data_IF_437422655754
#
_entry.id   IF_437422655754
#
_cell.length_a   1.000
_cell.length_b   1.000
_cell.length_c   1.000
_cell.angle_alpha   90.00
_cell.angle_beta   90.00
_cell.angle_gamma   90.00
#
_symmetry.space_group_name_H-M   'P 1'
#
loop_
_entity.id
_entity.type
_entity.pdbx_description
1 polymer ?
#
# COMPACT_ATOMS: atom_id res chain seq x y z
N UNK A 1 -19.32 -4.88 1.56
CA UNK A 1 -18.21 -4.49 0.54
C UNK A 1 -17.58 -3.89 1.35
N UNK A 2 -16.74 -4.71 1.21
CA UNK A 2 -15.05 -4.27 2.50
C UNK A 2 -14.41 -3.39 1.71
N UNK A 3 -14.05 -1.74 2.66
CA UNK A 3 -13.19 -1.10 1.96
C UNK A 3 -11.62 -1.60 2.22
N UNK A 4 -10.84 -0.97 1.66
CA UNK A 4 -9.28 -1.40 1.72
C UNK A 4 -8.68 -0.98 3.04
N UNK A 5 -8.15 -1.65 3.52
CA UNK A 5 -7.06 -1.38 4.54
C UNK A 5 -5.80 -1.39 3.88
N UNK A 6 -4.72 -0.34 4.12
CA UNK A 6 -3.38 0.17 3.83
C UNK A 6 -2.67 -0.26 4.71
N UNK A 7 -1.73 -0.90 3.96
CA UNK A 7 -0.29 -1.08 4.91
C UNK A 7 1.08 -0.22 4.34
N UNK A 8 1.60 0.41 5.31
CA UNK A 8 2.58 1.65 4.86
C UNK A 8 4.13 0.98 5.13
N UNK A 9 4.65 0.68 4.21
CA UNK A 9 6.35 0.38 4.35
C UNK A 9 7.26 0.98 5.20
N UNK A 10 8.03 1.14 5.09
CA UNK A 10 9.18 2.43 5.93
C UNK A 10 9.64 3.05 4.97
N UNK A 11 9.78 2.83 3.52
CA UNK A 11 10.08 4.13 3.05
C UNK A 11 8.99 5.43 2.25
N UNK A 12 8.09 4.62 2.73
CA UNK A 12 6.14 5.49 2.87
C UNK A 12 5.84 5.94 3.81
N UNK A 13 6.43 5.38 4.76
CA UNK A 13 6.02 6.23 6.56
C UNK A 13 6.21 7.44 6.58
N UNK A 14 5.38 8.01 7.00
CA UNK A 14 5.28 9.59 7.79
C UNK A 14 3.93 9.94 8.46
N UNK A 15 4.70 10.10 9.72
CA UNK A 15 3.39 10.00 10.79
C UNK A 15 2.35 11.15 10.27
N UNK A 16 2.73 12.25 9.35
CA UNK A 16 1.45 12.94 9.17
C UNK A 16 0.41 12.63 8.36
N UNK A 17 0.97 11.28 7.53
CA UNK A 17 0.30 10.82 6.30
C UNK A 17 -0.70 9.77 7.20
N UNK A 18 0.12 9.11 8.14
CA UNK A 18 -0.37 8.13 8.91
C UNK A 18 -1.52 8.95 9.65
N UNK A 19 -1.47 9.63 10.22
CA UNK A 19 -1.90 10.55 11.33
C UNK A 19 -3.72 11.21 10.76
N UNK A 20 -3.15 11.57 9.66
CA UNK A 20 -4.39 11.92 8.11
C UNK A 20 -5.43 10.63 7.55
N UNK A 21 -4.70 9.72 7.68
CA UNK A 21 -5.50 9.05 7.26
C UNK A 21 -6.35 8.40 8.53
N UNK A 22 -5.78 7.83 9.25
CA UNK A 22 -6.64 7.32 10.25
C UNK A 22 -7.58 8.21 11.15
N UNK A 23 -7.48 9.54 11.19
CA UNK A 23 -8.43 10.18 11.10
C UNK A 23 -9.57 10.46 10.09
N UNK A 24 -9.25 10.16 8.94
CA UNK A 24 -10.61 9.75 8.34
C UNK A 24 -10.99 8.55 8.25
N UNK A 25 -10.82 7.92 8.85
CA UNK A 25 -11.44 6.38 9.41
C UNK A 25 -10.41 5.28 8.55
N UNK A 26 -9.65 5.60 8.36
CA UNK A 26 -8.88 4.15 6.98
C UNK A 26 -8.06 3.67 8.29
N UNK A 27 -8.14 2.06 8.20
CA UNK A 27 -7.03 1.17 9.10
C UNK A 27 -5.95 1.37 8.62
N UNK A 28 -4.55 1.61 8.94
CA UNK A 28 -3.57 1.69 8.66
C UNK A 28 -2.55 1.32 9.74
N UNK A 29 -1.60 -0.08 9.33
CA UNK A 29 -0.94 -0.78 10.07
C UNK A 29 0.55 -0.04 9.04
N UNK A 30 1.66 0.16 10.22
CA UNK A 30 2.97 0.35 9.35
C UNK A 30 3.81 -0.37 9.73
N UNK A 31 5.12 -0.80 8.78
CA UNK A 31 5.65 -1.06 8.82
C UNK A 31 6.64 -1.12 10.47
N UNK A 32 6.56 -0.10 10.99
CA UNK A 32 7.18 -0.13 12.62
C UNK A 32 5.84 -0.70 13.56
N UNK A 33 4.61 -0.33 13.22
CA UNK A 33 3.92 -0.83 13.76
C UNK A 33 3.94 -2.56 13.77
N UNK A 34 3.85 -3.45 12.95
CA UNK A 34 4.78 -4.33 12.78
C UNK A 34 5.77 -5.07 13.41
N UNK A 35 6.70 -4.15 13.36
CA UNK A 35 7.86 -4.90 13.75
C UNK A 35 9.04 -5.32 12.29
N UNK A 36 8.23 -5.27 11.57
CA UNK A 36 8.84 -5.45 9.53
C UNK A 36 10.07 -4.73 9.42
N UNK A 37 10.64 -3.43 10.33
CA UNK A 37 11.21 -2.20 9.57
C UNK A 37 12.48 -3.25 9.41
N UNK A 38 13.02 -3.30 8.32
CA UNK A 38 14.78 -3.45 7.49
C UNK A 38 14.06 -5.18 7.26
N UNK A 39 12.88 -5.61 7.28
CA UNK A 39 12.95 -6.86 6.87
C UNK A 39 12.62 -6.92 5.05
N UNK A 40 13.02 -7.94 4.37
CA UNK A 40 12.78 -8.39 3.11
C UNK A 40 11.32 -7.50 2.18
N UNK A 41 11.27 -6.89 1.12
CA UNK A 41 10.12 -6.56 0.50
C UNK A 41 9.17 -8.23 0.36
N UNK A 42 9.66 -9.24 0.67
CA UNK A 42 8.80 -10.19 0.24
C UNK A 42 8.10 -10.44 1.42
N UNK A 43 8.53 -10.13 2.52
CA UNK A 43 8.15 -10.37 3.61
C UNK A 43 7.21 -9.42 4.40
N UNK A 44 7.22 -8.26 3.68
CA UNK A 44 6.02 -7.35 4.24
C UNK A 44 5.22 -7.14 3.40
N UNK A 45 5.32 -7.91 2.21
CA UNK A 45 3.93 -8.18 1.32
C UNK A 45 3.39 -9.40 1.86
N UNK A 46 3.75 -9.91 1.98
CA UNK A 46 3.06 -11.39 2.90
C UNK A 46 2.30 -10.98 4.07
N UNK A 47 3.21 -10.55 4.70
CA UNK A 47 2.41 -9.71 5.79
C UNK A 47 0.62 -8.73 5.78
N UNK A 48 1.58 -8.20 4.55
CA UNK A 48 0.41 -7.33 4.74
C UNK A 48 -1.11 -7.98 4.02
N UNK A 49 -0.54 -9.10 3.17
CA UNK A 49 -1.62 -10.02 2.36
C UNK A 49 -2.28 -10.55 3.04
N UNK A 50 -1.33 -10.86 4.13
CA UNK A 50 -2.28 -11.82 5.51
C UNK A 50 -2.97 -10.88 6.31
N UNK A 51 -2.59 -10.12 6.41
CA UNK A 51 -3.50 -8.93 7.31
C UNK A 51 -4.94 -8.02 6.18
N UNK A 52 -5.15 -8.96 4.97
CA UNK A 52 -5.80 -8.02 4.13
C UNK A 52 -5.64 -6.64 3.75
N UNK A 53 -4.15 -6.12 3.77
CA UNK A 53 -4.20 -4.76 3.23
C UNK A 53 -3.67 -4.96 2.29
N UNK A 54 -3.86 -3.50 1.10
CA UNK A 54 -3.10 -3.06 0.35
C UNK A 54 -1.48 -2.90 0.93
N UNK A 55 -0.63 -2.79 -0.40
CA UNK A 55 0.76 -1.98 0.50
C UNK A 55 0.92 -0.96 0.03
N UNK A 56 1.26 0.08 0.26
CA UNK A 56 1.51 1.89 -0.27
C UNK A 56 2.78 1.50 0.17
N UNK A 57 3.78 1.82 -0.79
CA UNK A 57 5.32 2.09 -1.37
C UNK A 57 5.68 2.98 -1.68
N UNK A 58 7.07 3.72 -2.02
CA UNK A 58 8.06 4.56 -2.83
C UNK A 58 8.81 3.73 -3.88
N UNK A 59 8.97 2.60 -3.20
CA UNK A 59 10.25 2.01 -3.77
C UNK A 59 9.53 0.84 -5.34
N UNK A 60 9.10 1.35 -6.02
CA UNK A 60 8.01 1.70 -7.34
C UNK A 60 9.09 0.10 -8.01
N UNK A 61 9.89 0.11 -8.85
CA UNK A 61 10.53 -0.72 -9.13
C UNK A 61 10.73 -2.43 -8.82
N UNK A 62 11.17 -1.89 -7.36
CA UNK A 62 11.27 -3.54 -6.63
C UNK A 62 9.74 -4.08 -6.11
N UNK A 63 9.06 -2.88 -5.90
CA UNK A 63 7.66 -4.12 -5.70
C UNK A 63 6.88 -4.36 -6.93
N UNK A 64 7.01 -3.20 -8.16
CA UNK A 64 6.79 -4.21 -9.66
C UNK A 64 7.12 -5.30 -9.46
N UNK A 65 8.24 -5.36 -9.54
CA UNK A 65 8.88 -6.88 -9.89
C UNK A 65 8.78 -7.78 -9.07
N UNK A 66 8.16 -7.62 -7.68
CA UNK A 66 7.94 -8.41 -6.50
C UNK A 66 6.64 -8.45 -6.98
N UNK A 67 6.01 -8.56 -8.00
CA UNK A 67 4.45 -8.42 -8.40
C UNK A 67 4.46 -9.47 -9.00
N UNK A 68 5.57 -8.91 -10.11
CA UNK A 68 5.31 -10.26 -10.83
C UNK A 68 5.89 -11.78 -10.92
N UNK A 69 7.02 -11.62 -9.78
CA UNK A 69 7.47 -12.86 -9.02
C UNK A 69 6.38 -14.02 -8.61
N UNK A 70 5.77 -12.67 -7.55
CA UNK A 70 4.42 -13.75 -7.25
C UNK A 70 3.73 -14.29 -8.00
N UNK A 71 3.00 -13.50 -9.04
CA UNK A 71 2.13 -13.79 -10.18
C UNK A 71 2.51 -15.17 -10.84
N UNK A 72 3.83 -15.01 -11.17
CA UNK A 72 4.61 -16.27 -12.02
C UNK A 72 4.24 -17.37 -11.06
N UNK A 73 4.95 -17.00 -9.58
CA UNK A 73 4.60 -17.92 -8.74
C UNK A 73 3.31 -18.78 -8.06
N UNK A 74 2.24 -18.27 -8.77
CA UNK A 74 0.85 -18.46 -8.27
C UNK A 74 0.57 -17.65 -6.81
N UNK A 75 1.21 -17.18 -6.47
CA UNK A 75 0.85 -16.31 -5.23
C UNK A 75 -0.15 -15.12 -5.53
N UNK A 76 -0.72 -15.07 -4.33
CA UNK A 76 -1.85 -14.08 -4.75
C UNK A 76 -1.35 -13.02 -3.52
N UNK A 77 -1.57 -11.71 -4.01
CA UNK A 77 -1.72 -10.57 -2.83
C UNK A 77 -2.78 -9.13 -2.48
N UNK A 78 -2.93 -8.86 -1.76
CA UNK A 78 -4.00 -8.14 -1.33
C UNK A 78 -3.58 -6.54 -2.17
N UNK A 79 -2.91 -6.68 -3.08
CA UNK A 79 -2.90 -4.93 -3.45
C UNK A 79 -2.04 -4.77 -3.33
N UNK A 80 -1.08 -3.58 -4.77
CA UNK A 80 -0.47 -2.70 -4.04
C UNK A 80 -0.27 -1.40 -4.79
N UNK A 81 0.16 -0.09 -3.96
CA UNK A 81 -0.18 0.89 -4.39
C UNK A 81 1.21 1.57 -4.29
N UNK A 82 1.70 1.81 -5.96
CA UNK A 82 2.86 2.32 -5.71
C UNK A 82 3.06 4.08 -6.45
N UNK A 83 3.92 4.63 -5.58
CA UNK A 83 4.00 6.18 -6.16
C UNK A 83 5.34 6.66 -5.94
N UNK A 84 6.02 7.17 -7.06
CA UNK A 84 7.23 7.81 -6.77
C UNK A 84 7.67 9.00 -5.47
N UNK A 85 8.73 8.35 -5.50
CA UNK A 85 9.47 8.60 -4.05
C UNK A 85 9.33 10.44 -4.20
N UNK A 86 9.12 11.61 -3.75
CA UNK A 86 8.96 12.72 -3.54
C UNK A 86 7.99 13.62 -4.28
N UNK A 87 7.29 12.71 -4.50
CA UNK A 87 6.20 13.01 -5.82
C UNK A 87 4.93 14.18 -5.37
N UNK A 88 4.83 13.56 -4.18
CA UNK A 88 3.39 13.96 -3.69
C UNK A 88 3.46 14.67 -2.23
N UNK A 89 3.01 15.72 -2.30
CA UNK A 89 3.20 15.84 -0.38
C UNK A 89 2.32 15.15 0.15
N UNK A 90 2.25 15.17 1.45
CA UNK A 90 1.18 14.76 2.26
C UNK A 90 0.13 14.62 2.15
N UNK A 91 -0.89 15.64 1.48
CA UNK A 91 -2.12 16.10 1.37
C UNK A 91 -2.50 15.83 0.01
N UNK A 92 -1.21 15.62 -0.69
CA UNK A 92 -1.97 15.18 -1.81
C UNK A 92 -1.67 13.53 -2.43
N UNK A 93 -1.22 12.89 -1.11
CA UNK A 93 -0.82 11.30 -0.91
C UNK A 93 -2.16 10.67 -0.35
N UNK A 94 -2.89 11.59 0.34
CA UNK A 94 -3.87 11.51 1.11
C UNK A 94 -4.87 11.74 0.28
N UNK A 95 -5.09 12.67 -0.41
CA UNK A 95 -6.07 12.74 -1.00
C UNK A 95 -6.43 11.35 -2.55
N UNK A 96 -5.35 11.06 -2.78
CA UNK A 96 -5.17 10.17 -4.01
C UNK A 96 -5.53 8.67 -3.20
N UNK A 97 -4.91 8.41 -1.94
CA UNK A 97 -5.47 7.41 -1.21
C UNK A 97 -6.60 7.26 -1.09
N UNK A 98 -7.15 8.06 -0.55
CA UNK A 98 -8.58 8.32 -0.26
C UNK A 98 -9.79 8.63 -1.39
N UNK A 99 -9.20 8.59 -2.81
CA UNK A 99 -9.87 8.13 -3.80
C UNK A 99 -9.68 7.10 -4.23
N UNK A 100 -9.01 6.61 -4.39
CA UNK A 100 -8.47 4.90 -4.78
C UNK A 100 -9.69 4.07 -3.77
N UNK A 101 -9.67 4.59 -2.25
CA UNK A 101 -9.97 3.67 -1.37
C UNK A 101 -11.86 3.98 -1.86
N UNK A 102 -12.22 4.98 -2.36
CA UNK A 102 -13.66 5.06 -2.57
C UNK A 102 -13.94 4.24 -3.46
N UNK A 103 -13.05 4.18 -4.64
CA UNK A 103 -13.63 3.74 -6.31
C UNK A 103 -13.25 2.08 -5.98
N UNK A 104 -12.03 1.73 -5.39
CA UNK A 104 -12.11 0.14 -5.37
C UNK A 104 -12.32 -0.44 -4.05
N UNK A 105 -12.63 -1.97 -3.89
CA UNK A 105 -12.79 -2.83 -2.79
C UNK A 105 -11.40 -3.69 -2.66
N UNK A 106 -11.98 -4.40 -1.44
CA UNK A 106 -10.70 -5.46 -0.83
C UNK A 106 -10.91 -6.53 -2.31
N UNK A 107 -11.94 -7.05 -2.43
CA UNK A 107 -12.24 -7.63 -3.96
C UNK A 107 -11.09 -7.11 -5.29
N UNK A 108 -11.37 -6.16 -5.87
CA UNK A 108 -11.31 -5.51 -6.42
C UNK A 108 -9.71 -5.19 -6.80
N UNK A 109 -8.88 -5.18 -5.61
CA UNK A 109 -7.55 -4.57 -5.37
C UNK A 109 -6.42 -6.00 -5.48
N UNK A 110 -7.13 -7.38 -5.32
CA UNK A 110 -6.31 -8.82 -5.36
C UNK A 110 -5.47 -8.28 -6.18
N UNK A 111 -4.47 -8.96 -6.55
CA UNK A 111 -3.29 -9.18 -7.20
C UNK A 111 -3.25 -8.05 -8.37
N UNK A 112 -3.65 -7.01 -7.68
CA UNK A 112 -3.56 -5.11 -8.51
C UNK A 112 -2.26 -4.82 -8.26
N UNK A 113 -1.73 -4.04 -9.49
CA UNK A 113 -1.09 -2.66 -9.51
C UNK A 113 -1.88 -1.56 -9.41
N UNK A 114 -1.71 -0.53 -8.56
CA UNK A 114 -2.10 0.96 -8.84
C UNK A 114 -0.93 1.71 -8.29
N UNK A 115 -1.12 2.38 -9.79
CA UNK A 115 0.11 3.78 -9.71
C UNK A 115 -0.55 4.83 -8.85
N UNK A 116 -0.33 5.45 -7.94
CA UNK A 116 -0.86 6.46 -7.24
C UNK A 116 -1.37 7.60 -7.71
N UNK A 117 0.10 7.70 -9.28
CA UNK A 117 -0.39 9.44 -9.87
C UNK A 117 -1.83 9.53 -10.47
N UNK A 118 -2.49 7.80 -11.51
CA UNK A 118 -3.61 7.81 -11.71
C UNK A 118 -4.76 8.09 -11.09
N UNK A 119 -4.56 8.57 -9.53
CA UNK A 119 -6.01 8.84 -8.97
C UNK A 119 -5.74 10.16 -8.45
N UNK A 120 -5.48 11.25 -9.57
CA UNK A 120 -5.26 12.89 -9.00
C UNK A 120 -7.06 12.95 -9.18
#
# INVERSE_FOLDING_TARGET
MSQIKIYIDEDAMDSDLVSALRSRGVPVITALDAGLTGRSDDEQLAFATEQGCALYTFNVSDFYRLHGAWVRAGREHAGMILAPQQRFSVGEQMRRLLHLRAAETVATMRNRVEFLGNWG
#
